data_IF_099647894383
#
_entry.id   IF_099647894383
#
_cell.length_a   1.000
_cell.length_b   1.000
_cell.length_c   1.000
_cell.angle_alpha   90.00
_cell.angle_beta   90.00
_cell.angle_gamma   90.00
#
_symmetry.space_group_name_H-M   'P 1'
#
loop_
_entity.id
_entity.type
_entity.pdbx_description
1 polymer ?
#
# COMPACT_ATOMS: atom_id res chain seq x y z
N UNK A 1 -25.03 -13.64 26.71
CA UNK A 1 -23.84 -13.20 26.03
C UNK A 1 -23.88 -11.43 26.05
N UNK A 2 -22.65 -11.09 27.21
CA UNK A 2 -22.74 -9.60 27.13
C UNK A 2 -22.27 -9.09 26.01
N UNK A 3 -23.59 -8.21 25.54
CA UNK A 3 -23.38 -7.26 23.68
C UNK A 3 -22.34 -6.17 24.52
N UNK A 4 -21.32 -6.67 24.09
CA UNK A 4 -20.08 -5.31 24.93
C UNK A 4 -19.67 -4.30 24.08
N UNK A 5 -20.92 -3.27 24.50
CA UNK A 5 -20.97 -1.81 24.16
C UNK A 5 -19.73 -1.36 23.24
N UNK A 6 -20.10 -0.44 21.97
CA UNK A 6 -19.41 -0.03 21.08
C UNK A 6 -18.16 1.00 22.02
N UNK A 7 -18.10 1.31 22.83
CA UNK A 7 -17.09 2.18 23.50
C UNK A 7 -16.72 1.95 23.99
N UNK A 8 -16.56 0.47 24.44
CA UNK A 8 -15.93 -1.01 25.54
C UNK A 8 -14.91 -1.83 24.17
N UNK A 9 -15.69 -1.87 23.19
CA UNK A 9 -15.40 -2.65 21.92
C UNK A 9 -13.87 -1.22 21.73
N UNK A 10 -14.41 -0.60 21.24
CA UNK A 10 -12.96 0.56 20.86
C UNK A 10 -12.31 1.08 21.62
N UNK A 11 -11.65 0.82 23.06
CA UNK A 11 -10.74 0.87 24.08
C UNK A 11 -9.68 -0.44 24.27
N UNK A 12 -10.89 -1.78 24.07
CA UNK A 12 -9.93 -2.49 23.93
C UNK A 12 -9.32 -2.64 22.05
N UNK A 13 -10.02 -2.17 21.17
CA UNK A 13 -8.70 -2.01 19.52
C UNK A 13 -7.76 -1.36 19.84
N UNK A 14 -7.86 0.19 20.53
CA UNK A 14 -6.86 1.18 20.59
C UNK A 14 -5.84 0.32 21.99
N UNK A 15 -6.02 -0.21 23.26
CA UNK A 15 -5.28 -0.75 24.14
C UNK A 15 -4.47 -2.54 23.22
N UNK A 16 -4.96 -2.77 22.19
CA UNK A 16 -4.42 -3.68 21.07
C UNK A 16 -3.73 -3.04 20.28
N UNK A 17 -3.77 -2.06 19.42
CA UNK A 17 -3.04 -1.05 18.47
C UNK A 17 -1.69 -0.79 19.45
N UNK A 18 -1.92 -0.10 20.52
CA UNK A 18 -0.75 0.34 21.50
C UNK A 18 0.14 -0.51 22.12
N UNK A 19 -0.47 -1.64 22.66
CA UNK A 19 0.27 -2.84 22.93
C UNK A 19 1.03 -3.25 21.72
N UNK A 20 0.62 -3.62 20.45
CA UNK A 20 1.76 -4.02 19.83
C UNK A 20 2.43 -3.00 18.49
N UNK A 21 2.30 -1.13 19.19
CA UNK A 21 3.02 -0.26 18.43
C UNK A 21 4.36 -0.57 18.06
N UNK A 22 5.03 -1.27 19.39
CA UNK A 22 6.54 -1.43 19.93
C UNK A 22 7.03 -2.37 18.23
N UNK A 23 6.44 -3.81 18.42
CA UNK A 23 6.90 -4.67 17.59
C UNK A 23 6.81 -4.18 16.24
N UNK A 24 5.49 -3.60 15.69
CA UNK A 24 5.32 -2.98 14.31
C UNK A 24 6.31 -2.02 13.67
N UNK A 25 6.80 -1.12 14.83
CA UNK A 25 7.87 -0.38 14.50
C UNK A 25 9.33 -1.26 15.02
N UNK A 26 9.79 -2.31 15.69
CA UNK A 26 10.90 -2.86 15.08
C UNK A 26 10.85 -3.30 13.96
N UNK A 27 9.41 -3.92 13.38
CA UNK A 27 9.50 -4.99 12.58
C UNK A 27 10.00 -3.93 11.01
N UNK A 28 9.08 -2.50 11.13
CA UNK A 28 9.42 -1.88 10.34
C UNK A 28 10.48 -0.87 10.01
N UNK A 29 11.48 -0.93 11.15
CA UNK A 29 12.94 -0.27 10.92
C UNK A 29 13.98 -1.36 10.81
N UNK A 30 13.57 -2.57 10.96
CA UNK A 30 14.57 -3.77 10.39
C UNK A 30 13.97 -3.50 8.91
N UNK A 31 13.00 -3.94 8.20
CA UNK A 31 12.45 -3.56 6.77
C UNK A 31 13.12 -3.18 6.48
N UNK A 32 12.91 -1.62 7.00
CA UNK A 32 13.74 -0.45 6.15
C UNK A 32 15.06 -0.75 6.05
N UNK A 33 16.40 -1.04 7.22
CA UNK A 33 17.37 -1.52 6.49
C UNK A 33 17.39 -2.46 5.89
N UNK A 34 16.88 -3.40 5.58
CA UNK A 34 16.88 -4.54 4.30
C UNK A 34 16.32 -3.77 2.88
N UNK A 35 15.65 -2.48 2.88
CA UNK A 35 15.11 -2.48 1.47
C UNK A 35 15.72 -1.48 0.90
N UNK A 36 17.12 -0.59 2.17
CA UNK A 36 17.56 0.45 1.43
C UNK A 36 18.62 -0.14 0.27
N UNK A 37 19.57 -1.25 0.80
CA UNK A 37 20.39 -1.70 -0.18
C UNK A 37 19.80 -2.22 -1.72
N UNK A 38 18.64 -2.99 -1.96
CA UNK A 38 17.73 -3.41 -2.67
C UNK A 38 17.18 -2.22 -3.32
N UNK A 39 17.09 -1.18 -3.17
CA UNK A 39 16.66 0.21 -3.70
C UNK A 39 17.71 1.35 -4.61
N UNK A 40 19.26 0.54 -4.65
CA UNK A 40 20.42 1.37 -4.97
C UNK A 40 20.20 0.21 -6.28
N UNK A 41 20.26 -1.19 -5.98
CA UNK A 41 19.99 -2.41 -7.44
C UNK A 41 19.62 -1.56 -8.19
N UNK A 42 20.11 -1.53 -9.85
CA UNK A 42 19.84 -1.24 -11.01
C UNK A 42 19.13 -2.41 -11.66
N UNK A 43 17.87 -3.07 -10.47
CA UNK A 43 17.12 -3.86 -11.31
C UNK A 43 15.50 -3.63 -11.26
N UNK A 44 14.38 -4.92 -11.88
CA UNK A 44 12.76 -3.99 -11.47
C UNK A 44 12.64 -4.34 -10.24
N UNK A 45 13.39 -5.03 -9.62
CA UNK A 45 12.78 -4.84 -7.87
C UNK A 45 13.07 -3.79 -7.21
N UNK A 46 14.24 -3.26 -7.60
CA UNK A 46 15.15 -2.35 -6.78
C UNK A 46 14.15 -0.99 -7.26
N UNK A 47 13.62 -1.13 -8.45
CA UNK A 47 13.02 0.22 -8.95
C UNK A 47 11.75 0.27 -8.25
N UNK A 48 11.07 -0.93 -7.91
CA UNK A 48 9.77 -1.29 -6.95
C UNK A 48 10.20 -0.58 -5.59
N UNK A 49 11.14 -0.84 -4.86
CA UNK A 49 11.19 -0.77 -3.65
C UNK A 49 11.62 0.68 -3.63
N UNK A 50 12.61 1.29 -4.30
CA UNK A 50 12.92 2.68 -4.59
C UNK A 50 11.94 3.56 -4.45
N UNK A 51 10.74 3.40 -5.45
CA UNK A 51 9.65 4.20 -5.77
C UNK A 51 8.79 4.01 -4.34
N UNK A 52 8.75 2.67 -3.32
CA UNK A 52 8.09 3.07 -2.28
C UNK A 52 8.43 3.62 -1.12
N UNK A 53 9.83 2.93 -0.72
CA UNK A 53 10.19 4.17 0.19
C UNK A 53 10.44 5.64 -0.28
N UNK A 54 10.49 6.08 -1.28
CA UNK A 54 10.06 7.93 -2.03
C UNK A 54 8.76 7.79 -1.32
N UNK A 55 7.80 7.15 -2.06
CA UNK A 55 6.51 7.07 -1.41
C UNK A 55 6.29 7.68 0.02
N UNK A 56 7.01 6.61 0.79
CA UNK A 56 6.75 7.13 2.40
C UNK A 56 7.46 7.88 2.43
N UNK A 57 8.66 8.61 1.94
CA UNK A 57 9.01 9.78 2.29
C UNK A 57 7.96 11.01 2.11
N UNK A 58 7.68 11.12 0.72
CA UNK A 58 6.96 12.02 0.08
C UNK A 58 6.21 11.53 -0.94
N UNK A 59 4.92 10.87 -0.66
CA UNK A 59 4.15 10.18 -1.54
C UNK A 59 3.49 10.95 -2.87
N UNK A 60 3.39 12.95 -2.84
CA UNK A 60 2.80 13.31 -2.75
C UNK A 60 3.55 13.60 -4.49
N UNK A 61 4.89 14.03 -4.30
CA UNK A 61 6.01 14.09 -5.34
C UNK A 61 6.42 12.38 -6.01
N UNK A 62 6.09 11.36 -4.91
CA UNK A 62 6.88 9.90 -5.55
C UNK A 62 5.93 9.36 -5.35
N UNK A 63 4.27 9.47 -6.30
CA UNK A 63 3.09 8.89 -5.64
C UNK A 63 3.92 6.89 -6.63
N UNK A 64 3.18 6.42 -6.03
CA UNK A 64 3.52 4.42 -5.96
C UNK A 64 2.56 4.06 -6.85
N UNK A 65 2.91 3.30 -7.81
CA UNK A 65 2.28 2.04 -8.93
C UNK A 65 1.98 0.94 -8.07
N UNK A 66 1.02 0.99 -7.47
CA UNK A 66 0.62 -0.34 -6.94
C UNK A 66 0.71 -1.70 -7.59
N UNK A 67 0.53 -1.69 -8.49
CA UNK A 67 0.62 -2.94 -9.25
C UNK A 67 1.77 -3.48 -9.72
N UNK A 68 3.32 -2.62 -9.64
CA UNK A 68 4.16 -3.07 -9.63
C UNK A 68 4.76 -3.99 -8.71
N UNK A 69 4.34 -3.85 -7.24
CA UNK A 69 4.23 -4.78 -6.39
C UNK A 69 4.60 -6.23 -6.82
N UNK A 70 4.23 -6.74 -7.64
CA UNK A 70 4.06 -8.17 -8.71
C UNK A 70 5.75 -8.27 -9.26
N UNK A 71 6.14 -8.04 -9.01
CA UNK A 71 7.81 -8.16 -9.65
C UNK A 71 8.65 -8.44 -8.39
N UNK A 72 8.02 -7.81 -7.09
CA UNK A 72 8.91 -8.16 -5.81
C UNK A 72 8.92 -10.02 -5.58
N UNK A 73 10.18 -10.10 -4.81
CA UNK A 73 10.12 -11.29 -4.31
C UNK A 73 9.09 -11.45 -2.73
N UNK A 74 8.90 -12.54 -2.84
CA UNK A 74 7.96 -12.58 -1.65
C UNK A 74 8.05 -12.36 0.04
N UNK A 75 9.94 -12.28 0.02
CA UNK A 75 10.45 -11.49 1.35
C UNK A 75 10.26 -10.12 1.35
N UNK A 76 10.62 -9.67 0.21
CA UNK A 76 10.98 -7.98 0.15
C UNK A 76 9.15 -7.75 0.04
N UNK A 77 8.01 -8.25 -0.48
CA UNK A 77 6.82 -7.60 0.06
C UNK A 77 6.55 -7.63 1.04
N UNK A 78 6.47 -8.36 1.80
CA UNK A 78 6.61 -8.92 3.33
C UNK A 78 7.21 -7.41 4.68
N UNK A 79 8.91 -7.58 3.60
CA UNK A 79 9.86 -6.15 4.58
C UNK A 79 8.58 -4.87 3.67
N UNK A 80 8.08 -4.85 2.72
CA UNK A 80 7.64 -3.49 2.16
C UNK A 80 6.29 -3.43 2.91
N UNK A 81 5.63 -4.12 3.14
CA UNK A 81 4.38 -4.55 4.08
C UNK A 81 4.22 -4.09 5.81
N UNK A 82 5.65 -4.40 5.63
CA UNK A 82 6.37 -4.14 7.24
C UNK A 82 6.65 -2.93 7.58
N UNK A 83 6.95 -2.04 6.39
CA UNK A 83 7.58 -0.91 6.34
C UNK A 83 6.04 0.33 6.44
N UNK A 84 5.29 -0.11 5.85
CA UNK A 84 3.95 0.76 5.30
C UNK A 84 3.68 0.83 6.79
N UNK A 85 3.48 -0.52 7.64
CA UNK A 85 2.60 -0.73 8.66
C UNK A 85 3.19 0.06 9.91
N UNK A 86 4.61 0.28 9.56
CA UNK A 86 5.46 1.25 10.66
C UNK A 86 4.62 2.54 10.28
N UNK A 87 4.93 3.02 8.96
CA UNK A 87 4.71 4.49 8.32
C UNK A 87 3.10 5.08 8.26
N UNK A 88 2.01 4.20 8.73
CA UNK A 88 0.85 4.45 8.60
C UNK A 88 0.68 5.63 9.80
N UNK A 89 1.21 5.20 11.04
CA UNK A 89 1.29 5.84 12.18
C UNK A 89 2.79 6.71 12.58
N UNK A 90 3.29 6.84 12.02
CA UNK A 90 4.63 7.80 12.08
C UNK A 90 4.72 8.12 13.26
N UNK A 91 6.06 8.36 13.86
CA UNK A 91 6.53 8.63 15.06
C UNK A 91 7.43 9.50 14.51
N UNK A 92 8.44 9.23 13.47
CA UNK A 92 8.94 10.61 13.06
C UNK A 92 9.23 10.13 11.41
N UNK A 93 9.52 10.64 10.85
CA UNK A 93 9.35 10.79 9.25
C UNK A 93 10.39 9.14 8.76
N UNK A 94 10.15 8.48 8.18
CA UNK A 94 11.15 7.17 7.63
C UNK A 94 12.53 7.18 7.29
N UNK A 95 12.88 8.51 6.55
CA UNK A 95 14.68 8.71 6.56
C UNK A 95 15.09 9.02 8.00
N UNK A 96 14.37 9.37 8.79
CA UNK A 96 14.53 10.04 10.34
C UNK A 96 15.14 8.70 10.96
N UNK A 97 14.66 7.08 10.40
CA UNK A 97 15.33 6.13 11.13
C UNK A 97 16.36 5.80 10.49
N UNK A 98 17.17 6.92 9.41
CA UNK A 98 18.47 6.27 9.20
C UNK A 98 19.60 7.27 9.77
N UNK A 99 20.77 6.84 10.05
CA UNK A 99 21.87 7.80 10.03
C UNK A 99 22.19 8.25 8.72
N UNK A 100 22.06 9.52 8.20
CA UNK A 100 22.53 10.24 7.05
C UNK A 100 21.46 10.06 6.07
N UNK A 101 19.90 9.83 6.66
CA UNK A 101 18.49 9.44 6.40
C UNK A 101 18.27 10.12 4.89
N UNK A 102 18.16 11.69 4.73
CA UNK A 102 18.70 13.17 3.94
C UNK A 102 19.13 12.63 3.09
N UNK A 103 20.13 12.19 3.12
CA UNK A 103 21.21 12.13 2.19
C UNK A 103 20.87 10.59 1.20
N UNK A 104 20.50 9.85 2.03
CA UNK A 104 20.30 8.64 1.34
C UNK A 104 18.54 8.90 0.47
N UNK A 105 18.03 9.45 1.08
CA UNK A 105 16.69 9.38 0.00
C UNK A 105 16.85 10.38 -0.86
N UNK A 106 17.89 11.56 -0.79
CA UNK A 106 17.99 12.37 -1.73
C UNK A 106 18.68 11.30 -3.01
N UNK A 107 19.28 10.79 -2.62
CA UNK A 107 20.12 9.86 -3.75
C UNK A 107 19.22 8.68 -4.64
N UNK A 108 18.26 8.08 -3.65
CA UNK A 108 17.40 7.23 -4.44
C UNK A 108 16.20 8.23 -5.26
N UNK A 109 15.85 9.60 -5.13
CA UNK A 109 15.08 10.76 -5.60
C UNK A 109 15.67 11.07 -6.80
N UNK A 110 17.08 10.94 -7.15
CA UNK A 110 17.91 11.39 -8.23
C UNK A 110 17.70 10.25 -9.50
N UNK A 111 17.21 8.70 -8.76
CA UNK A 111 16.88 7.50 -9.53
C UNK A 111 15.87 7.07 -9.96
N UNK A 112 14.72 7.81 -9.45
CA UNK A 112 13.22 7.83 -9.36
C UNK A 112 12.60 8.00 -10.46
N UNK A 113 11.74 7.08 -10.76
CA UNK A 113 11.08 6.78 -12.25
C UNK A 113 9.59 6.99 -11.76
N UNK A 114 8.80 8.09 -13.17
CA UNK A 114 7.65 7.66 -12.75
C UNK A 114 6.89 6.78 -13.05
N UNK A 115 5.18 6.41 -12.20
CA UNK A 115 4.33 5.78 -12.74
C UNK A 115 4.31 5.19 -14.19
N UNK A 116 3.75 4.13 -14.38
CA UNK A 116 3.74 3.76 -16.00
C UNK A 116 4.82 3.28 -16.51
N UNK A 117 5.95 3.67 -16.14
CA UNK A 117 6.98 3.00 -16.95
C UNK A 117 7.75 1.85 -15.36
N UNK A 118 7.52 1.31 -14.85
CA UNK A 118 7.79 0.74 -13.90
C UNK A 118 7.43 -0.80 -14.22
N UNK A 119 8.48 -1.79 -14.66
CA UNK A 119 7.51 -3.07 -14.57
C UNK A 119 5.99 -3.48 -13.69
N UNK A 120 5.46 -4.49 -14.42
CA UNK A 120 4.49 -4.49 -13.35
C UNK A 120 4.07 -6.08 -13.06
N UNK A 121 5.12 -7.06 -13.77
CA UNK A 121 5.09 -8.48 -13.72
C UNK A 121 5.99 -8.83 -14.53
N UNK A 122 6.96 -10.34 -13.86
CA UNK A 122 7.85 -11.20 -14.14
C UNK A 122 7.76 -12.04 -14.71
N UNK A 123 8.62 -13.44 -15.76
CA UNK A 123 7.99 -14.23 -16.04
C UNK A 123 7.77 -15.59 -14.77
N UNK A 124 8.48 -15.40 -13.92
CA UNK A 124 8.78 -16.20 -12.73
C UNK A 124 7.88 -16.20 -11.88
N UNK A 125 6.68 -16.97 -11.39
CA UNK A 125 6.57 -17.50 -9.82
C UNK A 125 5.94 -18.63 -9.90
N UNK A 126 6.49 -20.11 -9.36
CA UNK A 126 5.66 -21.16 -9.05
C UNK A 126 5.08 -21.20 -6.72
N UNK A 127 4.86 -19.55 -7.21
CA UNK A 127 4.87 -19.47 -5.19
C UNK A 127 3.07 -20.14 -5.22
N UNK A 128 2.83 -21.14 -4.28
CA UNK A 128 1.38 -21.07 -3.66
C UNK A 128 0.81 -20.18 -3.10
N UNK A 129 0.30 -19.88 -3.22
CA UNK A 129 -0.78 -18.92 -2.95
C UNK A 129 -1.38 -19.32 -1.56
N UNK A 130 -1.53 -18.81 -0.78
CA UNK A 130 -2.31 -19.14 0.64
C UNK A 130 -3.48 -19.17 0.29
N UNK A 131 -4.77 -19.82 0.40
CA UNK A 131 -6.18 -20.19 0.21
C UNK A 131 -6.41 -19.06 0.93
N UNK A 132 -6.03 -19.22 2.12
CA UNK A 132 -6.24 -18.33 3.84
C UNK A 132 -6.04 -17.00 3.12
N UNK A 133 -5.00 -16.57 2.55
CA UNK A 133 -4.51 -15.45 2.45
C UNK A 133 -5.56 -14.46 1.63
N UNK A 134 -5.74 -15.23 0.22
CA UNK A 134 -6.47 -15.09 -0.62
C UNK A 134 -7.77 -14.49 -0.13
N UNK A 135 -8.66 -15.82 0.53
CA UNK A 135 -9.91 -15.50 1.02
C UNK A 135 -9.78 -14.35 2.00
N UNK A 136 -8.86 -13.84 2.82
CA UNK A 136 -8.79 -12.23 3.86
C UNK A 136 -8.45 -11.11 3.15
N UNK A 137 -8.03 -11.51 1.71
CA UNK A 137 -7.53 -10.60 0.91
C UNK A 137 -9.07 -9.95 0.28
N UNK A 138 -9.85 -10.84 -0.24
CA UNK A 138 -10.84 -10.86 -1.13
C UNK A 138 -12.39 -10.23 -0.12
N UNK A 139 -11.90 -10.56 1.23
CA UNK A 139 -12.92 -10.05 1.92
C UNK A 139 -13.12 -8.66 2.56
N UNK A 140 -11.99 -8.44 2.54
CA UNK A 140 -10.75 -7.05 2.85
C UNK A 140 -11.50 -6.00 1.58
N UNK A 141 -11.34 -6.98 0.43
CA UNK A 141 -11.20 -5.42 -0.85
C UNK A 141 -12.89 -5.35 -1.13
N UNK A 142 -13.64 -6.11 -0.31
CA UNK A 142 -14.92 -6.16 -0.73
C UNK A 142 -15.91 -5.24 0.55
N UNK A 143 -15.58 -5.30 1.33
CA UNK A 143 -15.03 -4.45 2.89
C UNK A 143 -14.69 -2.88 2.26
N UNK A 144 -13.70 -2.89 1.37
CA UNK A 144 -12.87 -1.46 1.10
C UNK A 144 -14.01 -0.93 -0.22
N UNK A 145 -14.58 -1.69 -0.87
CA UNK A 145 -15.23 -1.09 -2.09
C UNK A 145 -16.36 -0.55 -1.19
N UNK A 146 -16.90 -1.11 -0.52
CA UNK A 146 -18.09 -0.60 0.44
C UNK A 146 -18.11 0.22 0.88
N UNK A 147 -16.98 0.73 1.88
CA UNK A 147 -16.80 1.87 2.71
C UNK A 147 -16.60 3.16 1.24
N UNK A 148 -16.01 2.64 0.46
CA UNK A 148 -15.16 3.64 -0.84
C UNK A 148 -16.19 4.34 -1.55
N UNK A 149 -17.99 3.58 -1.67
CA UNK A 149 -18.97 3.62 -1.94
C UNK A 149 -19.92 5.00 -1.04
N UNK A 150 -19.24 4.69 -0.17
CA UNK A 150 -20.04 6.21 1.30
C UNK A 150 -19.43 7.50 0.73
N UNK A 151 -19.84 8.16 2.59
CA UNK A 151 -19.27 9.38 1.98
C UNK A 151 -18.32 10.38 3.80
N UNK A 152 -17.90 9.97 3.64
CA UNK A 152 -16.76 10.26 4.86
C UNK A 152 -15.50 11.05 3.74
N UNK A 153 -14.43 11.59 4.86
CA UNK A 153 -12.96 11.95 4.38
C UNK A 153 -12.28 11.10 4.37
N UNK A 154 -12.31 9.75 4.75
CA UNK A 154 -11.35 8.97 4.62
C UNK A 154 -11.65 7.66 3.40
N UNK A 155 -13.16 7.99 3.37
CA UNK A 155 -13.34 7.21 2.11
C UNK A 155 -12.75 7.44 0.75
N UNK A 156 -12.59 8.77 0.58
CA UNK A 156 -11.83 9.00 -0.98
C UNK A 156 -10.44 8.36 -0.57
N UNK A 157 -9.22 8.58 0.82
CA UNK A 157 -7.95 7.63 0.43
C UNK A 157 -8.29 6.41 -0.13
N UNK A 158 -9.33 5.73 0.52
CA UNK A 158 -9.95 4.36 0.20
C UNK A 158 -10.15 4.33 -1.11
N UNK A 159 -11.07 5.10 -1.85
CA UNK A 159 -11.31 5.19 -3.43
C UNK A 159 -9.62 5.42 -4.03
N UNK A 160 -8.68 6.17 -3.91
CA UNK A 160 -7.47 6.38 -4.14
C UNK A 160 -6.88 5.48 -3.91
N UNK A 161 -6.83 4.57 -3.08
CA UNK A 161 -5.75 3.31 -3.23
C UNK A 161 -6.70 1.77 -3.63
N UNK A 162 -7.66 1.84 -3.81
CA UNK A 162 -8.65 1.16 -4.99
C UNK A 162 -8.52 1.24 -6.06
N UNK A 163 -8.36 2.79 -6.87
CA UNK A 163 -7.86 3.06 -7.93
C UNK A 163 -6.81 2.48 -8.18
N UNK A 164 -5.72 2.50 -7.95
CA UNK A 164 -4.39 2.19 -7.96
C UNK A 164 -4.16 0.95 -7.96
N UNK A 165 -4.76 0.06 -7.02
CA UNK A 165 -4.45 -1.69 -7.36
C UNK A 165 -5.18 -1.99 -8.59
N UNK A 166 -6.16 -1.32 -9.13
CA UNK A 166 -6.90 -1.79 -10.31
C UNK A 166 -5.89 -1.06 -11.89
N UNK A 167 -5.56 0.28 -11.95
CA UNK A 167 -4.47 0.82 -12.54
C UNK A 167 -3.13 1.67 -12.03
N UNK A 168 -2.57 0.78 -11.53
CA UNK A 168 -1.83 2.05 -10.60
C UNK A 168 -0.46 2.88 -11.75
N UNK A 169 -0.76 2.40 -12.94
CA UNK A 169 0.12 3.25 -14.14
C UNK A 169 -0.68 4.72 -14.24
N UNK A 170 -2.14 4.61 -14.24
CA UNK A 170 -3.05 5.20 -14.32
C UNK A 170 -3.48 6.29 -13.43
N UNK A 171 -3.24 5.54 -12.29
CA UNK A 171 -3.53 5.90 -10.94
C UNK A 171 -2.79 5.75 -9.82
N UNK A 172 -1.94 6.18 -9.81
CA UNK A 172 -0.54 6.13 -8.87
C UNK A 172 -1.25 6.43 -7.21
N UNK A 173 -0.53 6.14 -6.30
CA UNK A 173 -1.57 6.21 -5.08
C UNK A 173 -0.44 7.10 -4.14
N UNK A 174 -0.63 7.96 -3.47
CA UNK A 174 -0.31 8.76 -2.84
C UNK A 174 0.34 7.52 -1.75
N UNK A 175 1.28 7.63 -0.80
CA UNK A 175 1.66 6.26 0.36
C UNK A 175 1.19 7.12 1.57
N UNK A 176 1.76 8.50 1.54
CA UNK A 176 0.95 8.47 2.36
C UNK A 176 -0.33 9.23 2.96
N UNK A 177 -1.04 8.21 2.26
CA UNK A 177 -2.50 9.09 2.18
C UNK A 177 -3.00 7.61 3.46
N UNK A 178 -1.83 6.75 3.53
CA UNK A 178 -2.45 5.44 4.67
C UNK A 178 -2.14 6.58 6.17
N UNK A 179 -2.38 7.84 6.23
CA UNK A 179 -1.46 8.57 7.64
C UNK A 179 -3.03 8.91 7.94
N UNK A 180 -4.11 9.11 6.31
CA UNK A 180 -5.25 9.67 6.67
C UNK A 180 -6.41 8.25 6.94
N UNK A 181 -6.05 6.90 7.09
CA UNK A 181 -6.78 6.10 7.32
C UNK A 181 -7.05 5.79 8.76
N UNK A 182 -8.19 4.96 9.45
CA UNK A 182 -8.04 4.37 10.62
C UNK A 182 -7.14 3.14 10.12
N UNK A 183 -7.04 2.41 11.59
CA UNK A 183 -5.69 1.24 11.50
C UNK A 183 -6.58 -0.13 10.98
N UNK A 184 -7.88 -0.61 11.45
CA UNK A 184 -8.48 -1.59 10.70
C UNK A 184 -8.87 -1.48 9.00
N UNK A 185 -9.32 -0.31 8.55
CA UNK A 185 -9.25 0.20 7.15
C UNK A 185 -7.58 -0.16 6.13
N UNK A 186 -6.76 0.37 7.35
CA UNK A 186 -5.20 0.03 6.72
C UNK A 186 -4.65 -0.99 7.01
N UNK A 187 -5.06 -2.09 7.78
CA UNK A 187 -4.97 -3.41 8.14
C UNK A 187 -5.58 -4.08 6.66
N UNK A 188 -7.16 -3.46 6.28
CA UNK A 188 -7.50 -4.26 5.24
C UNK A 188 -6.60 -3.88 3.99
N UNK A 189 -6.38 -2.29 3.92
CA UNK A 189 -5.61 -1.88 2.34
C UNK A 189 -4.02 -3.40 2.11
N UNK A 190 -3.49 -3.24 3.37
CA UNK A 190 -2.21 -4.63 3.42
C UNK A 190 -2.78 -6.07 2.98
N UNK A 191 -4.24 -6.44 3.18
CA UNK A 191 -4.46 -7.54 2.76
C UNK A 191 -4.75 -7.43 1.39
N UNK A 192 -5.61 -6.60 0.89
CA UNK A 192 -5.55 -6.08 -0.40
C UNK A 192 -4.37 -5.91 -1.23
N UNK A 193 -3.01 -5.77 -0.48
CA UNK A 193 -1.69 -5.57 -1.87
C UNK A 193 -1.27 -7.09 -1.61
N UNK A 194 -1.27 -7.92 -0.24
CA UNK A 194 -1.37 -9.67 -0.86
C UNK A 194 -2.14 -10.09 -1.52
N UNK A 195 -3.41 -9.75 -1.97
CA UNK A 195 -4.11 -10.03 -2.72
C UNK A 195 -3.55 -9.92 -4.31
N UNK A 196 -3.50 -8.50 -4.26
CA UNK A 196 -2.82 -8.03 -5.57
C UNK A 196 -1.81 -8.31 -5.93
N UNK A 197 -0.89 -8.88 -5.06
CA UNK A 197 0.74 -9.57 -5.76
C UNK A 197 0.35 -10.78 -6.13
N UNK A 198 -0.72 -11.37 -5.98
CA UNK A 198 -1.37 -12.98 -6.21
C UNK A 198 -2.03 -12.95 -7.21
N UNK A 199 -2.62 -12.23 -7.83
CA UNK A 199 -3.76 -11.35 -8.10
C UNK A 199 -3.23 -11.36 -10.25
N UNK A 200 -2.97 -12.25 -11.29
CA UNK A 200 -2.65 -11.80 -12.36
C UNK A 200 -2.98 -11.12 -13.28
N UNK A 201 -4.22 -11.33 -13.48
CA UNK A 201 -5.50 -10.69 -14.33
C UNK A 201 -5.89 -9.41 -13.38
N UNK A 202 -5.13 -8.83 -13.05
CA UNK A 202 -5.86 -7.65 -12.29
C UNK A 202 -6.48 -8.26 -11.12
N UNK A 203 -6.47 -6.95 -9.98
CA UNK A 203 -7.43 -6.81 -8.56
C UNK A 203 -9.00 -7.21 -8.73
N UNK A 204 -9.77 -6.33 -10.32
CA UNK A 204 -10.86 -6.62 -10.61
C UNK A 204 -11.10 -8.16 -11.15
N UNK A 205 -10.32 -8.86 -11.28
CA UNK A 205 -11.13 -10.44 -11.42
C UNK A 205 -11.45 -11.09 -10.19
N UNK A 206 -11.21 -10.24 -8.90
CA UNK A 206 -11.93 -11.26 -7.66
C UNK A 206 -13.37 -10.82 -7.16
N UNK A 207 -13.91 -10.08 -7.95
CA UNK A 207 -15.17 -9.13 -8.10
C UNK A 207 -15.47 -9.59 -9.40
N UNK A 208 -17.16 -9.74 -9.07
CA UNK A 208 -18.09 -9.71 -10.38
C UNK A 208 -18.58 -8.53 -10.84
N UNK A 209 -18.17 -8.16 -12.08
CA UNK A 209 -18.41 -6.76 -12.59
C UNK A 209 -17.10 -5.84 -12.25
N UNK A 210 -15.97 -6.51 -11.81
CA UNK A 210 -15.10 -5.29 -11.37
C UNK A 210 -14.38 -4.21 -11.88
N UNK A 211 -15.05 -4.30 -13.50
CA UNK A 211 -14.28 -3.31 -14.42
C UNK A 211 -15.35 -1.92 -14.05
N UNK A 212 -16.92 -2.32 -14.18
CA UNK A 212 -17.65 -1.37 -13.75
C UNK A 212 -17.74 -0.93 -12.15
N UNK A 213 -17.23 -1.71 -11.31
CA UNK A 213 -17.08 -1.28 -9.77
C UNK A 213 -16.17 -0.20 -10.09
N UNK A 214 -15.11 -0.67 -10.32
CA UNK A 214 -13.41 0.45 -10.11
C UNK A 214 -14.09 1.77 -10.99
N UNK A 215 -14.90 1.50 -12.10
CA UNK A 215 -14.89 3.09 -13.01
C UNK A 215 -15.87 3.53 -12.49
N UNK A 216 -17.48 3.59 -11.71
CA UNK A 216 -18.27 4.04 -11.30
C UNK A 216 -17.35 4.81 -9.80
N UNK A 217 -16.35 3.92 -9.33
CA UNK A 217 -15.66 4.58 -8.13
C UNK A 217 -14.89 5.74 -8.19
N UNK A 218 -13.91 5.57 -9.52
CA UNK A 218 -13.21 6.28 -10.04
C UNK A 218 -14.27 7.65 -10.77
N UNK A 219 -15.23 7.41 -11.19
CA UNK A 219 -15.99 8.78 -11.46
C UNK A 219 -16.33 9.49 -10.33
N UNK A 220 -17.14 8.70 -9.39
CA UNK A 220 -17.78 8.85 -7.98
C UNK A 220 -17.25 10.02 -7.47
N UNK A 221 -15.24 9.63 -6.90
CA UNK A 221 -14.59 10.79 -6.70
C UNK A 221 -13.21 10.89 -7.58
N UNK A 222 -13.71 11.41 -9.13
CA UNK A 222 -13.35 12.12 -9.69
C UNK A 222 -11.73 12.42 -9.79
N UNK A 223 -11.59 10.66 -9.66
CA UNK A 223 -10.11 10.58 -9.85
C UNK A 223 -8.85 10.44 -11.25
N UNK A 224 -7.91 11.61 -11.15
CA UNK A 224 -7.33 11.91 -12.26
C UNK A 224 -6.20 11.12 -12.35
N UNK A 225 -6.70 10.62 -13.65
CA UNK A 225 -5.04 9.95 -14.27
C UNK A 225 -3.82 10.75 -13.70
N UNK A 226 -2.77 10.50 -13.89
CA UNK A 226 -1.91 10.60 -13.41
C UNK A 226 -1.18 12.32 -14.39
N UNK A 227 -1.05 11.32 -15.71
CA UNK A 227 -1.03 12.39 -16.96
C UNK A 227 -1.53 13.45 -16.66
N UNK A 228 -2.75 13.70 -16.60
CA UNK A 228 -4.08 14.61 -15.79
C UNK A 228 -4.08 15.41 -14.90
N UNK A 229 -2.91 15.33 -14.17
CA UNK A 229 -2.75 15.72 -12.91
C UNK A 229 -1.94 17.29 -13.48
N UNK A 230 -1.29 17.20 -14.38
CA UNK A 230 -0.35 18.62 -14.73
C UNK A 230 0.77 18.63 -14.10
N UNK A 231 1.81 17.55 -13.43
CA UNK A 231 2.57 17.34 -12.98
C UNK A 231 4.03 17.69 -13.93
#
# INVERSE_FOLDING_TARGET
MTDVGPAAALSRALESIERDRPQVRAAGVEALHRLIPLAYEDDAQGDVVRALLLGCYNGRDFPFQLNSIRVLDRAVLEDCLALLHMDSAPEIEVHQHLVDGSEVFNGLAERWKQPGSLLTMTSRRDDVTSEVLRTIGTKSLKRLIQIATEFSGQCRYVAGFLAGCYDGASYPFDLTDFRCVDHELFLDCLAVMRLLYETRDGIQANLPAGEEVFGRLIEKWSIKTYAGRGI
#
